data_IF_405619807334
#
_entry.id   IF_405619807334
#
_cell.length_a   1.000
_cell.length_b   1.000
_cell.length_c   1.000
_cell.angle_alpha   90.00
_cell.angle_beta   90.00
_cell.angle_gamma   90.00
#
_symmetry.space_group_name_H-M   'P 1'
#
loop_
_entity.id
_entity.type
_entity.pdbx_description
1 polymer ?
#
# COMPACT_ATOMS: atom_id res chain seq x y z
N UNK A 1 6.28 9.38 4.42
CA UNK A 1 7.46 8.40 4.17
C UNK A 1 7.12 7.27 2.57
N UNK A 2 7.20 7.68 1.37
CA UNK A 2 7.43 6.91 0.45
C UNK A 2 9.17 6.53 0.00
N UNK A 3 9.53 7.28 1.00
CA UNK A 3 11.39 7.06 0.59
C UNK A 3 11.94 6.09 0.87
N UNK A 4 11.52 5.46 2.03
CA UNK A 4 11.67 4.18 2.47
C UNK A 4 11.67 2.79 1.69
N UNK A 5 11.23 2.90 0.64
CA UNK A 5 11.01 1.40 -0.06
C UNK A 5 12.24 1.88 -1.03
N UNK A 6 12.16 3.14 -2.15
CA UNK A 6 12.75 3.42 -3.29
C UNK A 6 14.54 3.24 -2.84
N UNK A 7 14.84 3.66 -1.81
CA UNK A 7 16.24 3.67 -1.23
C UNK A 7 17.13 2.16 -0.42
N UNK A 8 15.91 0.90 -0.29
CA UNK A 8 16.80 0.05 0.18
C UNK A 8 17.57 -0.53 -0.88
N UNK A 9 17.59 -0.34 -2.37
CA UNK A 9 18.62 -1.08 -3.03
C UNK A 9 18.58 0.20 -4.41
N UNK A 10 19.89 -0.51 -4.91
CA UNK A 10 19.99 -0.27 -6.74
C UNK A 10 19.10 -1.10 -7.17
N UNK A 11 18.01 -0.29 -8.03
CA UNK A 11 16.95 -1.51 -9.05
C UNK A 11 18.05 -0.95 -11.00
N UNK A 12 18.41 -2.57 -11.38
CA UNK A 12 19.00 -2.62 -12.47
C UNK A 12 17.78 -1.78 -13.66
N UNK A 13 16.44 -2.26 -13.39
CA UNK A 13 15.41 -2.16 -14.62
C UNK A 13 14.10 -1.41 -13.72
N UNK A 14 13.93 -0.36 -14.70
CA UNK A 14 12.36 -0.13 -14.29
C UNK A 14 10.97 -0.95 -14.01
N UNK A 15 11.62 -2.21 -14.92
CA UNK A 15 10.10 -3.21 -14.51
C UNK A 15 10.47 -3.68 -12.61
N UNK A 16 11.62 -4.21 -12.56
CA UNK A 16 12.30 -4.49 -11.13
C UNK A 16 11.70 -3.67 -10.25
N UNK A 17 11.65 -2.47 -10.94
CA UNK A 17 11.32 -1.74 -9.54
C UNK A 17 9.49 -1.25 -9.63
N UNK A 18 9.29 -1.37 -10.75
CA UNK A 18 7.89 -1.54 -10.51
C UNK A 18 6.84 -2.95 -9.82
N UNK A 19 8.01 -3.80 -9.85
CA UNK A 19 7.32 -5.28 -9.61
C UNK A 19 7.42 -4.60 -7.93
N UNK A 20 8.44 -4.41 -7.25
CA UNK A 20 8.85 -4.07 -5.88
C UNK A 20 7.90 -3.52 -5.86
N UNK A 21 7.55 -2.26 -6.26
CA UNK A 21 6.54 -1.01 -5.19
C UNK A 21 5.03 -1.68 -5.18
N UNK A 22 5.09 -2.52 -6.68
CA UNK A 22 3.42 -3.18 -6.66
C UNK A 22 3.57 -4.04 -5.18
N UNK A 23 4.53 -5.38 -5.20
CA UNK A 23 4.49 -6.40 -4.06
C UNK A 23 4.42 -5.22 -2.71
N UNK A 24 5.21 -4.19 -2.74
CA UNK A 24 5.04 -3.24 -1.43
C UNK A 24 3.40 -2.73 -1.27
N UNK A 25 3.19 -2.28 -2.05
CA UNK A 25 2.11 -2.00 -1.95
C UNK A 25 0.97 -3.14 -1.70
N UNK A 26 0.85 -4.02 -2.28
CA UNK A 26 -0.46 -4.95 -2.22
C UNK A 26 -0.27 -5.99 -1.02
N UNK A 27 1.31 -6.48 -0.70
CA UNK A 27 1.47 -7.32 0.36
C UNK A 27 1.55 -6.74 1.41
N UNK A 28 2.59 -5.85 1.34
CA UNK A 28 2.49 -4.69 2.57
C UNK A 28 2.15 -3.69 3.35
N UNK A 29 1.38 -2.11 2.10
CA UNK A 29 1.28 -1.45 2.22
C UNK A 29 -0.58 -1.52 2.59
N UNK A 30 -1.34 -2.07 1.52
CA UNK A 30 -2.73 -2.45 1.88
C UNK A 30 -2.71 -3.48 3.00
N UNK A 31 -2.12 -4.94 3.10
CA UNK A 31 -2.84 -5.94 3.88
C UNK A 31 -2.12 -6.12 5.07
N UNK A 32 -0.82 -4.91 5.43
CA UNK A 32 -0.41 -5.29 6.76
C UNK A 32 0.32 -4.28 7.77
N UNK A 33 0.29 -3.12 7.03
CA UNK A 33 0.90 -1.70 7.45
C UNK A 33 -0.83 -1.03 7.95
N UNK A 34 -0.11 -1.08 9.56
CA UNK A 34 -1.41 -0.56 10.34
C UNK A 34 -0.94 1.14 10.44
N UNK A 35 -1.86 2.23 10.10
CA UNK A 35 -2.09 3.31 10.07
C UNK A 35 -2.52 4.00 11.39
N UNK A 36 -2.35 5.03 12.04
CA UNK A 36 -2.72 5.57 13.50
C UNK A 36 -3.90 6.73 12.71
N UNK A 37 -4.04 6.81 11.85
CA UNK A 37 -5.17 8.04 11.12
C UNK A 37 -6.32 6.83 11.21
N UNK A 38 -6.09 5.61 10.38
CA UNK A 38 -7.43 4.47 10.67
C UNK A 38 -7.11 3.47 11.98
N UNK A 39 -7.47 4.15 12.79
CA UNK A 39 -7.51 3.70 14.29
C UNK A 39 -6.63 2.40 14.17
N UNK A 40 -5.32 2.50 14.39
CA UNK A 40 -4.83 1.08 13.91
C UNK A 40 -5.22 0.24 13.05
N UNK A 41 -6.09 0.87 12.07
CA UNK A 41 -6.30 -0.45 11.12
C UNK A 41 -5.57 -0.51 9.68
N UNK A 42 -5.46 -1.52 8.98
CA UNK A 42 -4.82 -1.59 7.45
C UNK A 42 -5.60 -1.08 6.68
N UNK A 43 -5.59 -0.61 5.46
CA UNK A 43 -6.06 0.19 4.37
C UNK A 43 -7.40 -0.79 4.00
N UNK A 44 -7.16 -2.00 4.14
CA UNK A 44 -8.23 -3.02 3.51
C UNK A 44 -9.40 -3.11 4.80
N UNK A 45 -8.54 -3.47 6.05
CA UNK A 45 -10.12 -3.13 7.33
C UNK A 45 -10.53 -2.20 7.29
N UNK A 46 -10.38 -1.21 6.89
CA UNK A 46 -10.74 0.22 7.06
C UNK A 46 -11.71 0.47 5.83
N UNK A 47 -11.21 -0.06 4.41
CA UNK A 47 -12.09 0.13 3.32
C UNK A 47 -13.61 -0.61 3.38
N UNK A 48 -12.80 -1.88 4.17
CA UNK A 48 -14.12 -2.85 4.78
C UNK A 48 -15.11 -2.39 5.28
N UNK A 49 -14.67 -1.65 6.52
CA UNK A 49 -15.60 -0.92 7.51
C UNK A 49 -16.60 0.00 6.98
N UNK A 50 -16.07 0.57 6.03
CA UNK A 50 -16.47 1.54 5.37
C UNK A 50 -17.61 1.22 4.39
N UNK A 51 -19.14 1.77 5.08
CA UNK A 51 -20.26 0.78 3.99
C UNK A 51 -19.65 1.77 2.64
N UNK A 52 -19.29 0.69 1.30
CA UNK A 52 -18.90 1.62 0.24
C UNK A 52 -19.77 2.50 -0.02
N UNK A 53 -18.64 3.62 -0.45
CA UNK A 53 -18.76 4.76 -1.65
C UNK A 53 -18.62 4.23 -2.44
N UNK A 54 -20.25 3.71 -3.16
CA UNK A 54 -20.03 2.89 -4.38
C UNK A 54 -19.68 4.33 -5.66
N UNK A 55 -18.88 4.42 -5.99
CA UNK A 55 -19.06 5.36 -7.54
C UNK A 55 -20.46 5.54 -8.41
N UNK A 56 -20.45 6.65 -7.81
CA UNK A 56 -22.03 7.52 -8.92
C UNK A 56 -21.47 6.99 -10.34
N UNK A 57 -22.06 6.49 -11.07
CA UNK A 57 -21.85 5.76 -12.30
C UNK A 57 -21.97 7.08 -13.13
#
# INVERSE_FOLDING_TARGET
MRTELLNRQRWRTRIELANAIFDYLEIFHNRRRRHSAFGMRTPIEYEMMQPSIQPVA
#
